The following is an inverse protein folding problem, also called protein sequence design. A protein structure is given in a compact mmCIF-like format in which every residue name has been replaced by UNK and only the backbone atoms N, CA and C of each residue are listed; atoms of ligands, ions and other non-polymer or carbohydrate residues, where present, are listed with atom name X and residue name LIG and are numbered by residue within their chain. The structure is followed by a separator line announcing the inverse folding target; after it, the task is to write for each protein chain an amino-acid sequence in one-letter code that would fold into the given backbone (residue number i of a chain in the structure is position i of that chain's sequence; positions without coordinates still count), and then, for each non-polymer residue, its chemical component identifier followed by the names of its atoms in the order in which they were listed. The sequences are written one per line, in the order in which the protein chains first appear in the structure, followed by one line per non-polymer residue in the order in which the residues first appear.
data_IF_022951351110
#
_entry.id   IF_022951351110
#
_cell.length_a   1.000
_cell.length_b   1.000
_cell.length_c   1.000
_cell.angle_alpha   90.00
_cell.angle_beta   90.00
_cell.angle_gamma   90.00
#
_symmetry.space_group_name_H-M   'P 1'
#
loop_
_entity.id
_entity.type
_entity.pdbx_description
1 polymer ?
#
# COMPACT_ATOMS: atom_id res chain seq x y z
N UNK A 1 -10.98 47.05 -23.96
CA UNK A 1 -10.74 46.08 -24.40
C UNK A 1 -10.65 45.08 -23.97
N UNK A 2 -12.41 44.57 -24.61
CA UNK A 2 -12.81 42.85 -24.00
C UNK A 2 -12.17 41.64 -25.47
N UNK A 3 -11.54 40.56 -24.92
CA UNK A 3 -10.79 40.01 -26.32
C UNK A 3 -12.09 39.26 -26.07
N UNK A 4 -12.94 39.07 -27.53
CA UNK A 4 -14.09 37.88 -27.47
C UNK A 4 -13.25 36.55 -27.50
N UNK A 5 -12.94 36.03 -26.99
CA UNK A 5 -12.31 34.31 -27.41
C UNK A 5 -13.34 33.73 -28.11
N UNK A 6 -13.21 33.55 -29.37
CA UNK A 6 -13.81 32.93 -30.24
C UNK A 6 -13.29 31.35 -30.12
N UNK A 7 -14.26 30.75 -29.46
CA UNK A 7 -13.67 28.74 -28.96
C UNK A 7 -14.41 28.48 -30.83
N UNK A 8 -13.27 27.73 -31.67
CA UNK A 8 -13.56 27.17 -32.77
C UNK A 8 -14.19 25.62 -32.36
N UNK A 9 -14.88 25.49 -33.64
CA UNK A 9 -15.75 24.22 -32.91
C UNK A 9 -15.12 22.90 -32.85
N UNK A 10 -13.68 23.24 -33.15
CA UNK A 10 -12.73 22.14 -33.26
C UNK A 10 -12.01 22.15 -31.76
N UNK A 11 -11.66 23.30 -31.29
CA UNK A 11 -11.00 23.51 -30.22
C UNK A 11 -12.27 23.19 -29.03
N UNK A 12 -13.45 23.24 -29.07
CA UNK A 12 -14.65 23.27 -27.73
C UNK A 12 -14.90 21.46 -28.30
N UNK A 13 -14.77 20.79 -28.94
CA UNK A 13 -14.49 19.24 -29.52
C UNK A 13 -13.42 18.56 -28.87
N UNK A 14 -12.24 19.27 -28.69
CA UNK A 14 -10.87 18.94 -28.23
C UNK A 14 -10.89 18.91 -26.82
N UNK A 15 -11.26 19.89 -26.16
CA UNK A 15 -11.64 20.22 -24.52
C UNK A 15 -12.63 19.58 -23.97
N UNK A 16 -13.96 19.17 -24.84
CA UNK A 16 -14.85 17.93 -24.37
C UNK A 16 -14.42 17.02 -23.91
N UNK A 17 -13.24 16.25 -25.33
CA UNK A 17 -12.44 15.02 -25.55
C UNK A 17 -12.14 14.81 -24.40
N UNK A 18 -11.16 15.88 -23.90
CA UNK A 18 -9.91 16.14 -22.94
C UNK A 18 -10.72 15.83 -21.27
N UNK A 19 -12.31 16.68 -21.49
CA UNK A 19 -13.07 16.84 -19.84
C UNK A 19 -13.49 15.13 -19.51
N UNK A 20 -13.89 14.80 -20.88
CA UNK A 20 -14.75 13.41 -20.67
C UNK A 20 -13.97 12.10 -20.59
N UNK A 21 -12.63 12.17 -21.21
CA UNK A 21 -12.10 11.08 -21.18
C UNK A 21 -11.76 10.56 -19.78
N UNK A 22 -11.22 11.25 -19.18
CA UNK A 22 -10.93 10.55 -17.36
C UNK A 22 -11.94 9.91 -17.03
N UNK A 23 -13.64 10.48 -17.04
CA UNK A 23 -14.43 9.52 -16.59
C UNK A 23 -14.47 8.42 -16.69
N UNK A 24 -14.20 8.07 -18.23
CA UNK A 24 -14.32 6.81 -19.11
C UNK A 24 -13.13 5.78 -18.77
N UNK A 25 -12.25 6.46 -18.20
CA UNK A 25 -11.05 5.39 -17.77
C UNK A 25 -10.65 5.55 -16.46
N UNK A 26 -12.17 5.74 -15.74
CA UNK A 26 -11.86 5.94 -14.10
C UNK A 26 -11.91 4.65 -14.15
N UNK A 27 -11.62 3.76 -12.70
CA UNK A 27 -11.87 1.90 -12.48
C UNK A 27 -12.63 2.64 -11.64
N UNK A 28 -13.69 1.45 -11.61
CA UNK A 28 -14.40 1.19 -10.90
C UNK A 28 -14.77 1.27 -9.57
N UNK A 29 -14.64 1.82 -8.78
CA UNK A 29 -14.79 1.90 -7.19
C UNK A 29 -15.06 0.35 -6.30
N UNK A 30 -13.95 -0.44 -6.23
CA UNK A 30 -13.81 -1.53 -5.77
C UNK A 30 -14.43 -1.52 -4.66
N UNK A 31 -15.27 -2.26 -3.57
CA UNK A 31 -15.85 -2.56 -2.89
C UNK A 31 -14.57 -3.07 -1.40
N UNK A 32 -14.45 -2.75 -0.47
CA UNK A 32 -13.74 -3.58 0.22
C UNK A 32 -14.08 -5.01 0.52
N UNK A 33 -13.26 -5.80 0.33
CA UNK A 33 -13.33 -7.54 0.84
C UNK A 33 -12.96 -7.33 2.01
N UNK A 34 -13.44 -8.55 2.93
CA UNK A 34 -13.06 -9.09 4.09
C UNK A 34 -12.28 -10.19 3.39
N UNK A 35 -11.15 -10.82 4.13
CA UNK A 35 -11.13 -12.24 3.90
C UNK A 35 -11.32 -13.24 5.16
N UNK A 36 -11.78 -13.68 4.83
CA UNK A 36 -12.21 -15.01 5.93
C UNK A 36 -10.84 -15.94 5.89
N UNK A 37 -11.01 -16.64 7.09
CA UNK A 37 -10.19 -17.67 7.39
C UNK A 37 -8.96 -18.09 7.60
N UNK A 38 -8.20 -16.63 7.53
CA UNK A 38 -7.44 -16.34 7.90
C UNK A 38 -6.16 -16.98 8.38
N UNK A 39 -5.14 -17.68 8.18
CA UNK A 39 -3.90 -18.33 9.81
C UNK A 39 -2.79 -16.89 9.35
N UNK A 40 -1.97 -17.36 10.46
CA UNK A 40 -0.73 -17.41 10.53
C UNK A 40 -0.05 -18.48 10.32
N UNK A 41 1.26 -18.04 9.09
CA UNK A 41 2.08 -19.49 8.95
C UNK A 41 3.47 -18.88 9.01
N UNK A 42 3.52 -19.98 10.10
CA UNK A 42 5.32 -19.44 10.71
C UNK A 42 6.35 -19.49 9.26
N UNK A 43 7.18 -18.62 9.40
CA UNK A 43 7.88 -18.36 8.58
C UNK A 43 9.36 -18.02 9.02
N UNK A 44 10.35 -18.18 8.72
CA UNK A 44 11.73 -17.76 8.99
C UNK A 44 11.57 -15.67 8.80
N UNK A 45 11.53 -15.20 7.67
CA UNK A 45 11.14 -14.06 7.35
C UNK A 45 10.17 -13.22 7.84
N UNK A 46 9.24 -13.93 8.28
CA UNK A 46 8.25 -13.09 9.26
C UNK A 46 8.66 -11.68 10.23
N UNK A 47 8.07 -10.62 10.40
CA UNK A 47 8.56 -9.43 11.52
C UNK A 47 7.45 -8.57 11.65
N UNK A 48 7.80 -7.66 12.62
CA UNK A 48 6.49 -7.22 12.57
C UNK A 48 5.72 -6.16 11.97
N UNK A 49 5.80 -5.77 11.15
CA UNK A 49 5.41 -5.21 10.06
C UNK A 49 4.77 -6.61 8.23
N UNK A 50 5.77 -7.91 8.46
CA UNK A 50 5.70 -8.44 7.06
C UNK A 50 5.78 -9.55 7.69
N UNK A 51 4.36 -10.76 7.17
CA UNK A 51 4.25 -12.07 7.63
C UNK A 51 3.19 -12.72 6.74
N UNK A 52 3.89 -13.68 6.26
CA UNK A 52 2.95 -14.56 5.69
C UNK A 52 1.40 -15.49 6.71
N UNK A 53 0.24 -15.53 5.78
CA UNK A 53 -0.47 -15.91 6.11
C UNK A 53 -1.45 -16.47 4.36
N UNK A 54 -1.91 -17.31 5.39
CA UNK A 54 -2.74 -18.35 4.57
C UNK A 54 -4.50 -17.83 4.71
N UNK A 55 -5.27 -17.86 3.74
CA UNK A 55 -6.60 -17.55 3.60
C UNK A 55 -7.72 -18.64 2.20
N UNK A 56 -7.95 -19.12 2.99
CA UNK A 56 -8.57 -20.92 2.25
C UNK A 56 -7.27 -21.79 1.95
N UNK A 57 -7.27 -21.43 0.36
CA UNK A 57 -6.06 -21.85 -0.71
C UNK A 57 -5.60 -21.27 -0.98
N UNK A 58 -5.20 -20.01 -0.52
CA UNK A 58 -3.96 -18.44 -1.10
C UNK A 58 -2.92 -18.53 0.36
N UNK A 59 -2.03 -18.57 -0.18
CA UNK A 59 -0.99 -17.89 0.88
C UNK A 59 -0.04 -16.75 0.29
N UNK A 60 0.01 -15.76 1.03
CA UNK A 60 0.70 -14.58 0.50
C UNK A 60 1.04 -13.32 1.84
N UNK A 61 2.29 -13.24 1.71
CA UNK A 61 2.80 -12.06 2.48
C UNK A 61 2.06 -10.78 2.82
N UNK A 62 1.45 -10.56 3.70
CA UNK A 62 0.97 -9.24 3.80
C UNK A 62 1.73 -8.27 4.87
N UNK A 63 1.88 -7.13 4.23
CA UNK A 63 2.72 -6.02 4.20
C UNK A 63 1.58 -5.16 5.37
N UNK A 64 1.96 -4.36 6.62
CA UNK A 64 1.57 -3.37 7.04
C UNK A 64 2.34 -1.62 6.82
N UNK A 65 1.21 -0.92 5.94
CA UNK A 65 2.20 0.21 6.10
C UNK A 65 1.78 1.27 6.57
N UNK A 66 2.43 2.39 7.07
CA UNK A 66 2.69 2.98 7.93
C UNK A 66 2.61 2.55 9.55
N UNK A 67 3.23 1.48 9.86
CA UNK A 67 3.33 0.74 11.36
C UNK A 67 4.84 1.26 11.89
N UNK A 68 4.92 1.47 12.97
CA UNK A 68 6.60 1.47 13.55
C UNK A 68 6.42 0.16 14.19
N UNK A 69 7.64 -0.66 13.53
CA UNK A 69 7.90 -2.24 13.79
C UNK A 69 9.28 -2.48 13.82
N UNK A 70 9.82 -2.97 15.00
CA UNK A 70 11.01 -4.09 14.93
C UNK A 70 11.27 -4.73 13.79
N UNK A 71 13.19 -4.42 13.35
CA UNK A 71 13.73 -5.25 12.79
C UNK A 71 14.01 -6.76 13.19
N UNK A 72 13.49 -7.76 12.89
CA UNK A 72 14.35 -9.48 13.27
C UNK A 72 15.64 -9.58 12.39
N UNK A 73 15.95 -8.57 11.39
CA UNK A 73 17.02 -9.31 10.88
C UNK A 73 18.53 -8.34 11.16
N UNK A 74 19.31 -9.13 11.89
CA UNK A 74 20.46 -8.48 11.76
C UNK A 74 21.82 -8.22 11.12
N UNK A 75 21.25 -8.28 10.14
CA UNK A 75 22.13 -7.25 8.66
C UNK A 75 22.54 -5.95 9.35
N UNK A 76 21.99 -5.03 10.41
CA UNK A 76 21.78 -3.74 10.69
C UNK A 76 21.73 -3.98 12.63
N UNK A 77 22.66 -4.63 12.98
CA UNK A 77 22.78 -4.65 14.53
C UNK A 77 22.54 -3.38 15.25
N UNK A 78 23.25 -2.81 15.47
CA UNK A 78 23.05 -1.17 16.23
C UNK A 78 21.75 -0.94 15.86
N UNK A 79 21.16 -0.59 14.18
CA UNK A 79 19.79 -0.41 14.07
C UNK A 79 18.45 -1.42 15.30
N UNK A 80 18.82 -2.92 15.10
CA UNK A 80 18.47 -3.77 16.07
C UNK A 80 18.05 -3.64 17.15
N UNK A 81 19.30 -3.36 17.76
CA UNK A 81 19.57 -3.29 19.07
C UNK A 81 18.83 -1.80 19.51
N UNK A 82 18.90 -0.26 18.57
CA UNK A 82 18.53 0.74 18.92
C UNK A 82 16.96 0.70 19.17
N UNK A 83 16.07 -0.28 18.34
CA UNK A 83 14.53 -0.27 18.07
C UNK A 83 14.45 -1.57 19.23
N UNK A 84 15.31 -2.49 19.72
CA UNK A 84 15.04 -2.74 21.02
C UNK A 84 15.03 -2.47 21.86
N UNK A 85 15.77 -1.47 22.42
CA UNK A 85 15.60 -0.51 23.44
C UNK A 85 14.39 0.37 23.31
N UNK A 86 14.67 0.88 22.24
CA UNK A 86 12.63 1.44 21.51
C UNK A 86 11.17 0.66 22.50
N UNK A 87 11.17 0.08 22.12
CA UNK A 87 10.41 -1.08 21.87
C UNK A 87 10.35 -1.35 23.58
N UNK A 88 11.39 -1.85 23.83
CA UNK A 88 11.74 -2.78 25.17
C UNK A 88 11.69 -4.19 25.50
N UNK A 89 11.94 -5.00 24.15
CA UNK A 89 11.96 -5.99 23.47
C UNK A 89 13.28 -6.67 23.97
N UNK A 90 13.63 -7.86 23.93
CA UNK A 90 15.03 -8.06 24.09
C UNK A 90 15.79 -8.45 22.54
N UNK A 91 16.62 -8.71 22.33
CA UNK A 91 17.23 -9.17 20.82
C UNK A 91 17.07 -10.76 20.40
N UNK A 92 16.53 -11.40 21.89
CA UNK A 92 16.04 -12.71 21.52
C UNK A 92 14.55 -12.84 21.22
N UNK A 93 13.87 -11.61 21.46
CA UNK A 93 12.67 -11.03 20.88
C UNK A 93 12.21 -10.44 19.79
N UNK A 94 13.11 -10.37 18.90
CA UNK A 94 13.34 -9.96 17.58
C UNK A 94 13.59 -11.16 16.67
#
# INVERSE_FOLDING_TARGET
MLYNVSVTPRAAATILAFVLLPSLLASEKKEWMKLDDCHYVEWQDNDGDSFRVRCGEKEFTARLYYVDAAETNLRHGDRVREQSLHFGISLDDT
#
